data_IF_254542463447
#
_entry.id   IF_254542463447
#
_cell.length_a   1.000
_cell.length_b   1.000
_cell.length_c   1.000
_cell.angle_alpha   90.00
_cell.angle_beta   90.00
_cell.angle_gamma   90.00
#
_symmetry.space_group_name_H-M   'P 1'
#
loop_
_entity.id
_entity.type
_entity.pdbx_description
1 polymer ?
#
# COMPACT_ATOMS: atom_id res chain seq x y z
N UNK A 1 -33.49 15.18 12.76
CA UNK A 1 -32.32 14.45 12.30
C UNK A 1 -31.12 15.20 13.10
N UNK A 2 -30.43 14.45 13.66
CA UNK A 2 -29.02 14.85 14.45
C UNK A 2 -28.20 15.83 13.44
N UNK A 3 -27.81 16.74 14.48
CA UNK A 3 -26.67 18.16 14.00
C UNK A 3 -25.27 17.28 13.74
N UNK A 4 -25.28 17.27 11.92
CA UNK A 4 -24.37 16.68 11.33
C UNK A 4 -23.35 17.27 11.56
N UNK A 5 -23.00 18.51 12.23
CA UNK A 5 -21.70 19.00 12.79
C UNK A 5 -20.96 18.33 14.11
N UNK A 6 -21.32 16.95 14.65
CA UNK A 6 -21.27 16.16 15.38
C UNK A 6 -20.04 14.83 14.88
N UNK A 7 -20.48 14.80 12.84
CA UNK A 7 -19.80 13.29 12.82
C UNK A 7 -18.63 14.05 11.67
N UNK A 8 -18.20 15.59 11.92
CA UNK A 8 -17.20 16.15 10.77
C UNK A 8 -16.37 16.29 11.76
N UNK A 9 -15.15 15.69 11.84
CA UNK A 9 -13.93 16.40 12.22
C UNK A 9 -13.67 17.74 11.38
N UNK A 10 -13.28 18.90 12.59
CA UNK A 10 -12.83 20.01 12.39
C UNK A 10 -11.59 20.50 12.56
N UNK A 11 -9.90 20.59 11.77
CA UNK A 11 -8.96 20.96 12.24
C UNK A 11 -8.90 22.45 11.69
N UNK A 12 -8.30 23.10 12.80
CA UNK A 12 -8.63 25.07 12.38
C UNK A 12 -7.16 25.36 12.74
N UNK A 13 -6.84 26.28 11.80
CA UNK A 13 -5.14 26.47 11.55
C UNK A 13 -5.04 27.80 11.49
N UNK A 14 -4.31 28.70 12.36
CA UNK A 14 -4.22 30.53 12.00
C UNK A 14 -3.27 30.21 10.89
N UNK A 15 -3.10 31.16 9.94
CA UNK A 15 -2.28 31.66 8.80
C UNK A 15 -1.72 32.98 8.99
N UNK A 16 -0.31 32.97 8.95
CA UNK A 16 0.96 34.29 8.74
C UNK A 16 0.03 35.41 8.60
N UNK A 17 -1.16 35.51 8.09
CA UNK A 17 -1.96 36.90 8.01
C UNK A 17 -2.99 36.96 9.23
N UNK A 18 -2.90 35.89 10.49
CA UNK A 18 -4.14 36.13 11.68
C UNK A 18 -5.43 35.56 11.18
N UNK A 19 -5.62 34.98 9.86
CA UNK A 19 -7.01 34.33 9.91
C UNK A 19 -6.99 33.10 9.84
N UNK A 20 -8.18 32.50 10.27
CA UNK A 20 -8.61 31.29 11.17
C UNK A 20 -9.17 30.84 10.17
N UNK A 21 -8.26 29.42 9.10
CA UNK A 21 -8.82 28.70 8.59
C UNK A 21 -9.27 27.10 8.74
N UNK A 22 -10.29 26.52 8.27
CA UNK A 22 -10.64 25.21 8.74
C UNK A 22 -10.72 24.41 7.56
N UNK A 23 -10.16 22.93 8.60
CA UNK A 23 -9.84 21.35 7.50
C UNK A 23 -11.10 20.71 7.59
N UNK A 24 -11.90 20.10 6.87
CA UNK A 24 -12.92 18.95 7.15
C UNK A 24 -11.89 17.68 6.83
N UNK A 25 -12.28 16.95 7.80
CA UNK A 25 -11.59 15.88 8.23
C UNK A 25 -12.56 14.48 8.36
N UNK A 26 -12.36 13.45 7.41
CA UNK A 26 -12.97 12.11 7.40
C UNK A 26 -11.99 10.84 7.34
N UNK A 27 -12.72 10.03 8.48
CA UNK A 27 -11.54 8.97 8.73
C UNK A 27 -10.18 9.68 8.94
N UNK A 28 -9.86 10.62 9.59
CA UNK A 28 -8.40 11.58 9.58
C UNK A 28 -7.66 11.93 8.37
N UNK A 29 -8.68 11.76 7.40
CA UNK A 29 -8.20 12.05 6.00
C UNK A 29 -8.87 13.97 6.03
N UNK A 30 -7.73 14.74 5.48
CA UNK A 30 -8.26 16.14 5.04
C UNK A 30 -8.67 16.19 4.21
N UNK A 31 -10.35 16.19 3.77
CA UNK A 31 -10.71 16.05 2.57
C UNK A 31 -10.71 17.28 1.83
N UNK A 32 -10.63 18.16 2.91
CA UNK A 32 -10.83 19.74 2.41
C UNK A 32 -9.78 20.67 3.32
N UNK A 33 -9.17 21.48 2.55
CA UNK A 33 -8.36 22.32 3.40
C UNK A 33 -8.60 24.13 3.21
N UNK A 34 -8.46 25.01 4.41
CA UNK A 34 -8.12 26.12 4.19
C UNK A 34 -9.31 26.93 3.64
N UNK A 35 -10.61 26.65 4.14
CA UNK A 35 -11.64 27.07 4.22
C UNK A 35 -11.66 27.90 5.18
N UNK A 36 -11.82 29.35 5.20
CA UNK A 36 -11.78 30.40 5.86
C UNK A 36 -13.44 30.39 6.64
N UNK A 37 -12.95 30.55 8.17
CA UNK A 37 -13.85 30.07 9.22
C UNK A 37 -15.10 30.62 8.38
N UNK A 38 -15.58 31.89 8.34
CA UNK A 38 -16.33 32.33 7.90
C UNK A 38 -17.82 31.99 6.84
N UNK A 39 -16.52 31.13 6.00
CA UNK A 39 -17.43 30.65 5.06
C UNK A 39 -17.54 28.60 4.83
N UNK A 40 -17.29 28.53 6.10
CA UNK A 40 -17.61 27.23 6.68
C UNK A 40 -19.05 27.03 6.41
N UNK A 41 -19.63 27.48 6.90
CA UNK A 41 -21.31 26.91 6.72
C UNK A 41 -21.52 27.00 5.10
N UNK A 42 -21.12 28.16 4.49
CA UNK A 42 -21.64 27.76 2.93
C UNK A 42 -21.20 26.78 2.20
N UNK A 43 -19.71 26.52 2.40
CA UNK A 43 -19.03 25.28 2.19
C UNK A 43 -19.75 23.88 2.81
N UNK A 44 -20.55 23.63 3.82
CA UNK A 44 -21.17 22.28 4.09
C UNK A 44 -22.50 22.63 3.41
N UNK A 45 -23.08 23.83 3.18
CA UNK A 45 -24.27 23.70 2.37
C UNK A 45 -23.93 23.49 0.76
N UNK A 46 -22.47 23.47 0.20
CA UNK A 46 -22.16 23.77 -1.28
C UNK A 46 -21.82 22.13 -0.91
N UNK A 47 -21.53 21.10 -0.19
CA UNK A 47 -21.36 19.75 -0.30
C UNK A 47 -22.73 19.37 -0.38
N UNK A 48 -23.42 19.29 0.46
CA UNK A 48 -24.71 18.61 0.65
C UNK A 48 -25.52 18.81 -0.73
N UNK A 49 -25.50 19.89 -1.29
CA UNK A 49 -26.62 20.14 -2.57
C UNK A 49 -25.63 18.67 -3.58
N UNK A 50 -24.23 18.48 -3.54
CA UNK A 50 -23.34 18.08 -4.36
C UNK A 50 -23.83 16.98 -3.79
N UNK A 51 -23.65 16.55 -2.94
CA UNK A 51 -24.10 14.78 -2.32
C UNK A 51 -25.55 14.38 -2.58
N UNK A 52 -26.41 15.63 -2.75
CA UNK A 52 -27.93 15.42 -3.23
C UNK A 52 -27.75 14.74 -4.72
N UNK A 53 -26.79 15.75 -5.38
CA UNK A 53 -26.90 15.87 -7.12
C UNK A 53 -26.20 14.38 -7.28
N UNK A 54 -25.71 13.72 -6.86
CA UNK A 54 -25.01 12.78 -6.61
C UNK A 54 -26.02 11.58 -6.66
N UNK A 55 -27.20 11.72 -5.75
CA UNK A 55 -28.34 10.94 -5.15
C UNK A 55 -27.63 10.19 -4.16
N UNK A 56 -26.68 10.76 -3.29
CA UNK A 56 -26.05 9.73 -2.09
C UNK A 56 -26.18 10.34 -0.75
N UNK A 57 -26.38 10.03 0.32
CA UNK A 57 -26.57 10.53 1.63
C UNK A 57 -24.61 11.08 1.19
N UNK A 58 -25.16 12.44 2.67
CA UNK A 58 -23.78 13.25 2.99
C UNK A 58 -22.70 12.42 3.40
N UNK A 59 -22.64 11.12 4.42
CA UNK A 59 -21.56 11.20 4.97
C UNK A 59 -21.52 9.68 3.64
N UNK A 60 -22.45 8.83 2.35
CA UNK A 60 -21.90 7.99 1.64
C UNK A 60 -20.47 8.79 0.92
N UNK A 61 -20.88 10.39 0.02
CA UNK A 61 -20.37 11.66 -0.68
C UNK A 61 -19.13 11.55 -0.04
N UNK A 62 -19.02 11.60 1.30
CA UNK A 62 -17.89 12.31 2.47
C UNK A 62 -16.68 11.24 2.62
N UNK A 63 -17.36 9.85 2.35
CA UNK A 63 -16.86 8.73 2.36
C UNK A 63 -15.78 8.44 0.84
N UNK A 64 -16.57 8.88 -0.22
CA UNK A 64 -15.96 8.71 -1.26
C UNK A 64 -15.15 9.79 -1.60
N UNK A 65 -15.12 11.10 -0.98
CA UNK A 65 -13.73 11.98 -1.33
C UNK A 65 -13.02 12.05 -0.01
N UNK A 66 -13.05 10.91 0.82
CA UNK A 66 -12.05 10.39 1.46
C UNK A 66 -11.39 9.54 1.21
N UNK A 67 -11.69 8.86 0.29
CA UNK A 67 -11.09 7.46 -0.55
C UNK A 67 -10.93 8.42 -2.13
N UNK A 68 -11.26 8.91 -2.29
CA UNK A 68 -10.98 9.65 -3.60
C UNK A 68 -9.47 10.80 -3.09
N UNK A 69 -9.64 11.21 -1.68
CA UNK A 69 -8.22 11.68 -1.53
C UNK A 69 -7.48 10.36 -0.96
N UNK A 70 -7.58 9.62 -0.20
CA UNK A 70 -6.95 8.65 0.06
C UNK A 70 -6.55 7.81 -1.65
N UNK A 71 -7.22 7.96 -2.36
CA UNK A 71 -6.88 7.20 -3.38
C UNK A 71 -5.84 7.97 -4.04
N UNK A 72 -5.10 9.22 -3.90
CA UNK A 72 -3.80 9.81 -4.19
C UNK A 72 -3.16 9.65 -3.16
N UNK A 73 -3.07 9.12 -2.10
CA UNK A 73 -1.90 9.14 -0.75
C UNK A 73 -1.84 7.92 -0.32
N UNK A 74 -0.82 7.33 -0.36
CA UNK A 74 0.08 5.95 0.11
C UNK A 74 -0.25 6.21 1.90
N UNK A 75 -0.52 5.12 2.47
CA UNK A 75 -0.88 5.22 3.87
C UNK A 75 0.52 4.94 4.82
N UNK A 76 0.35 5.34 5.48
CA UNK A 76 1.59 5.23 6.50
C UNK A 76 1.13 3.73 7.14
N UNK A 77 2.55 3.80 7.32
CA UNK A 77 3.07 2.79 7.98
C UNK A 77 2.38 1.66 9.12
N UNK A 78 1.67 2.42 10.06
CA UNK A 78 0.98 1.60 10.93
C UNK A 78 -0.44 1.07 10.24
N UNK A 79 -1.29 1.78 9.31
CA UNK A 79 -2.65 1.15 8.77
C UNK A 79 -1.77 0.80 6.89
N UNK A 80 -0.49 0.51 6.65
CA UNK A 80 -0.54 0.10 5.46
C UNK A 80 -0.93 -1.19 4.84
N UNK A 81 -0.81 -2.17 6.35
CA UNK A 81 -1.26 -3.24 5.75
C UNK A 81 -3.48 -3.77 5.55
N UNK A 82 -3.72 -2.69 6.13
CA UNK A 82 -5.01 -2.95 6.41
C UNK A 82 -5.66 -1.71 4.63
N UNK A 83 -4.98 -0.90 4.58
CA UNK A 83 -4.75 -0.04 3.48
C UNK A 83 -4.34 -0.72 1.97
N UNK A 84 -3.42 -1.64 2.09
CA UNK A 84 -2.97 -2.53 0.98
C UNK A 84 -4.05 -3.84 0.67
N UNK A 85 -4.85 -3.83 1.78
CA UNK A 85 -5.82 -4.96 1.32
C UNK A 85 -7.27 -4.70 0.73
N UNK A 86 -7.64 -3.11 1.46
CA UNK A 86 -8.67 -2.88 1.08
C UNK A 86 -8.41 -2.05 -0.12
N UNK A 87 -7.50 -1.37 -0.47
CA UNK A 87 -7.44 -0.54 -2.14
C UNK A 87 -7.97 -1.43 -3.22
N UNK A 88 -8.13 -0.41 -3.99
CA UNK A 88 -9.15 -1.74 -4.88
C UNK A 88 -7.86 -1.49 -5.85
N UNK A 89 -8.20 -2.26 -6.94
CA UNK A 89 -6.76 -3.01 -7.86
C UNK A 89 -6.55 -1.71 -8.77
N UNK A 90 -7.56 -0.99 -9.10
CA UNK A 90 -7.99 0.10 -10.18
C UNK A 90 -7.27 1.32 -9.29
N UNK A 91 -7.21 1.44 -8.14
CA UNK A 91 -6.42 2.62 -7.23
C UNK A 91 -5.06 2.19 -6.91
N UNK A 92 -4.74 1.24 -6.90
CA UNK A 92 -3.55 0.62 -6.86
C UNK A 92 -2.60 0.87 -7.63
N UNK A 93 -3.34 0.31 -9.24
CA UNK A 93 -2.58 0.76 -10.72
C UNK A 93 -2.06 2.03 -10.56
N UNK A 94 -3.02 3.32 -10.22
CA UNK A 94 -3.23 4.13 -10.54
C UNK A 94 -1.78 5.01 -9.64
N UNK A 95 -1.38 4.72 -8.78
CA UNK A 95 -1.03 4.81 -7.35
C UNK A 95 0.49 4.54 -7.72
N UNK A 96 0.47 3.21 -8.60
CA UNK A 96 1.35 1.95 -8.86
C UNK A 96 2.38 3.16 -9.78
N UNK A 97 1.28 3.94 -10.70
CA UNK A 97 1.95 3.94 -11.88
C UNK A 97 3.06 5.61 -12.25
N UNK A 98 2.35 5.82 -10.78
CA UNK A 98 3.46 7.54 -10.02
C UNK A 98 4.62 7.52 -9.25
N UNK A 99 5.94 7.55 -10.07
CA UNK A 99 7.45 6.78 -9.84
C UNK A 99 7.32 7.21 -7.81
N UNK A 100 6.81 8.71 -7.28
CA UNK A 100 6.89 8.89 -5.98
C UNK A 100 6.19 7.77 -5.15
N UNK A 101 4.98 7.68 -5.68
CA UNK A 101 3.94 6.96 -5.06
C UNK A 101 4.58 5.47 -4.43
N UNK A 102 4.26 4.71 -6.09
CA UNK A 102 5.45 3.46 -6.01
C UNK A 102 6.57 3.66 -5.08
N UNK A 103 7.40 4.28 -4.85
CA UNK A 103 8.36 4.51 -4.11
C UNK A 103 7.92 4.18 -2.35
N UNK A 104 7.06 4.98 -2.23
CA UNK A 104 6.38 5.07 -0.94
C UNK A 104 5.42 3.69 -0.91
N UNK A 105 5.32 3.06 -1.40
CA UNK A 105 4.34 1.74 -1.39
C UNK A 105 5.57 0.87 -1.14
N UNK A 106 6.47 0.60 -2.47
CA UNK A 106 7.58 -0.23 -2.10
C UNK A 106 8.74 0.31 -0.55
N UNK A 107 8.54 1.07 0.05
CA UNK A 107 9.05 1.39 0.88
C UNK A 107 8.41 1.13 2.28
N UNK A 108 6.94 0.95 1.99
CA UNK A 108 5.93 0.43 3.08
C UNK A 108 6.02 -1.05 3.43
N UNK A 109 6.20 -1.87 2.19
CA UNK A 109 6.21 -3.16 2.50
C UNK A 109 7.45 -3.71 2.78
N UNK A 110 8.74 -3.03 2.92
CA UNK A 110 10.14 -3.65 3.15
C UNK A 110 10.17 -2.89 4.25
N UNK A 111 9.64 -2.70 5.16
CA UNK A 111 9.04 -1.88 6.64
C UNK A 111 9.22 -3.45 7.49
N UNK A 112 9.35 -3.46 8.39
CA UNK A 112 10.54 -2.91 8.47
C UNK A 112 11.85 -3.49 8.23
N UNK A 113 13.35 -2.92 7.68
CA UNK A 113 14.05 -3.14 7.22
C UNK A 113 14.62 -4.92 7.71
N UNK A 114 15.69 -5.24 6.47
CA UNK A 114 16.71 -6.57 7.69
C UNK A 114 16.06 -7.78 7.03
N UNK A 115 14.95 -7.70 6.16
CA UNK A 115 14.23 -8.47 5.50
C UNK A 115 14.07 -9.07 4.32
N UNK A 116 14.49 -10.14 4.10
CA UNK A 116 14.37 -10.33 2.06
C UNK A 116 12.93 -10.65 1.71
N UNK A 117 12.66 -9.44 0.56
CA UNK A 117 11.38 -10.17 0.16
C UNK A 117 11.26 -11.09 -0.99
N UNK A 118 10.94 -12.58 -0.65
CA UNK A 118 10.75 -13.02 -2.09
C UNK A 118 9.46 -12.87 -3.20
N UNK A 119 8.72 -12.35 -2.49
CA UNK A 119 7.63 -11.60 -3.35
C UNK A 119 8.35 -10.22 -3.47
N UNK A 120 9.18 -10.06 -4.62
CA UNK A 120 9.92 -8.83 -4.88
C UNK A 120 9.08 -7.58 -5.09
N UNK A 121 9.49 -6.32 -4.14
CA UNK A 121 8.58 -5.47 -4.19
C UNK A 121 8.55 -4.74 -5.13
N UNK A 122 9.55 -4.75 -6.33
CA UNK A 122 9.31 -4.26 -7.51
C UNK A 122 7.92 -5.11 -8.45
N UNK A 123 7.46 -5.85 -7.91
CA UNK A 123 6.50 -6.26 -8.82
C UNK A 123 4.95 -6.29 -7.88
N UNK A 124 4.98 -5.52 -6.60
CA UNK A 124 3.70 -5.50 -5.88
C UNK A 124 2.49 -5.05 -6.59
N UNK A 125 2.37 -4.74 -7.89
CA UNK A 125 1.03 -4.79 -8.29
C UNK A 125 0.65 -5.88 -9.01
N UNK A 126 1.73 -6.89 -9.63
CA UNK A 126 1.24 -8.62 -9.59
C UNK A 126 1.10 -8.81 -8.68
N UNK A 127 1.73 -8.87 -6.92
CA UNK A 127 0.85 -9.37 -5.99
C UNK A 127 -0.33 -8.84 -5.85
N UNK A 128 -0.86 -7.57 -6.12
CA UNK A 128 -1.99 -6.99 -6.06
C UNK A 128 -2.92 -7.76 -6.71
N UNK A 129 -2.76 -7.76 -7.93
CA UNK A 129 -3.56 -8.63 -9.32
C UNK A 129 -3.65 -10.23 -8.95
N UNK A 130 -3.16 -10.65 -8.06
CA UNK A 130 -3.28 -12.21 -7.60
C UNK A 130 -3.95 -12.28 -6.33
N UNK A 131 -4.50 -11.10 -6.12
CA UNK A 131 -4.78 -10.80 -4.70
C UNK A 131 -4.05 -11.74 -3.56
N UNK A 132 -2.86 -11.24 -3.35
CA UNK A 132 -1.96 -11.91 -1.93
C UNK A 132 -2.03 -10.36 -1.31
N UNK A 133 -2.32 -11.04 0.25
CA UNK A 133 -2.63 -10.17 1.36
C UNK A 133 -1.21 -9.41 1.51
N UNK A 134 -1.10 -8.30 2.43
CA UNK A 134 0.05 -7.77 3.00
C UNK A 134 0.61 -8.67 3.95
N UNK A 135 -0.52 -9.19 4.85
CA UNK A 135 0.26 -10.01 5.99
C UNK A 135 0.79 -11.08 4.77
N UNK A 136 0.11 -12.05 4.12
CA UNK A 136 1.16 -12.96 3.06
C UNK A 136 2.49 -12.42 2.96
N UNK A 137 2.53 -11.57 2.03
CA UNK A 137 3.74 -10.87 1.53
C UNK A 137 4.54 -11.06 3.16
N UNK A 138 4.29 -9.74 3.53
CA UNK A 138 5.41 -9.95 5.54
C UNK A 138 5.52 -10.95 5.96
N UNK A 139 4.61 -12.20 6.14
CA UNK A 139 5.17 -13.41 6.83
C UNK A 139 5.92 -14.12 5.56
N UNK A 140 5.78 -14.37 4.51
CA UNK A 140 6.92 -14.94 3.12
C UNK A 140 8.11 -14.14 3.08
N UNK A 141 8.60 -13.89 4.52
CA UNK A 141 10.36 -12.93 4.04
C UNK A 141 11.02 -13.52 4.99
N UNK A 142 12.62 -13.59 4.56
CA UNK A 142 13.53 -13.96 5.96
C UNK A 142 14.25 -13.19 5.55
N UNK A 143 15.10 -13.68 7.09
CA UNK A 143 15.91 -12.09 8.05
C UNK A 143 17.05 -12.59 6.54
N UNK A 144 18.35 -11.46 6.10
CA UNK A 144 18.93 -11.00 5.41
C UNK A 144 19.92 -12.20 5.41
N UNK A 145 20.20 -12.33 6.62
CA UNK A 145 21.29 -12.81 7.06
C UNK A 145 21.37 -14.61 6.86
N UNK A 146 19.95 -14.67 6.52
CA UNK A 146 19.81 -16.71 6.60
C UNK A 146 19.50 -16.75 5.23
N UNK A 147 19.74 -15.71 4.34
CA UNK A 147 19.62 -15.74 2.92
C UNK A 147 21.01 -16.14 1.87
N UNK A 148 21.58 -17.19 1.93
CA UNK A 148 22.83 -17.78 1.18
C UNK A 148 22.40 -18.08 0.55
N UNK A 149 23.10 -17.90 -0.75
CA UNK A 149 22.74 -18.09 -2.50
C UNK A 149 24.01 -19.22 -2.70
N UNK A 150 23.77 -20.22 -3.54
CA UNK A 150 24.34 -20.55 -4.23
C UNK A 150 24.62 -21.15 -5.77
N UNK A 151 25.28 -21.44 -6.68
CA UNK A 151 25.24 -21.04 -7.88
C UNK A 151 25.06 -20.24 -8.66
N UNK A 152 25.75 -19.31 -8.78
CA UNK A 152 26.92 -18.92 -7.99
C UNK A 152 26.76 -18.60 -6.14
N UNK A 153 27.56 -18.84 -5.57
CA UNK A 153 27.74 -18.45 -4.22
C UNK A 153 27.41 -16.97 -4.02
N UNK A 154 26.86 -16.79 -3.21
CA UNK A 154 26.49 -14.97 -2.69
C UNK A 154 25.93 -15.30 -1.17
N UNK A 155 25.60 -14.18 -0.96
CA UNK A 155 24.54 -13.45 0.14
C UNK A 155 23.78 -12.44 -0.49
N UNK A 156 22.71 -11.59 0.68
CA UNK A 156 21.45 -10.90 0.18
C UNK A 156 22.52 -9.56 0.07
N UNK A 157 22.21 -8.75 -0.96
CA UNK A 157 23.07 -7.66 -0.87
C UNK A 157 24.54 -7.67 -2.05
N UNK A 158 25.11 -8.65 -1.58
CA UNK A 158 26.50 -9.27 -2.01
C UNK A 158 26.16 -9.42 -3.59
N UNK A 159 28.03 -10.35 -3.87
CA UNK A 159 27.97 -10.69 -5.00
C UNK A 159 27.15 -12.04 -5.14
N UNK A 160 26.27 -12.21 -6.26
CA UNK A 160 25.89 -13.37 -6.47
C UNK A 160 24.00 -13.10 -6.65
N UNK A 161 23.69 -11.55 -5.70
CA UNK A 161 22.44 -11.22 -5.31
C UNK A 161 21.49 -10.94 -6.66
N UNK A 162 22.49 -10.07 -7.27
CA UNK A 162 21.35 -9.28 -8.70
C UNK A 162 21.25 -10.46 -9.09
N UNK A 163 21.81 -11.92 -9.77
CA UNK A 163 21.46 -12.67 -10.55
C UNK A 163 20.24 -13.56 -9.83
N UNK A 164 20.13 -13.73 -8.35
CA UNK A 164 19.61 -14.04 -7.79
C UNK A 164 17.88 -13.79 -7.93
N UNK A 165 18.21 -11.99 -8.04
CA UNK A 165 17.01 -11.26 -7.63
C UNK A 165 16.26 -11.01 -9.28
N UNK A 166 17.05 -11.70 -10.88
CA UNK A 166 16.76 -11.43 -11.89
C UNK A 166 15.94 -12.89 -11.86
N UNK A 167 16.64 -14.14 -11.38
CA UNK A 167 15.79 -15.10 -11.90
C UNK A 167 14.59 -15.13 -11.26
N UNK A 168 14.42 -14.57 -9.55
CA UNK A 168 13.12 -14.50 -9.16
C UNK A 168 12.26 -13.96 -9.94
N UNK A 169 12.72 -12.72 -10.11
CA UNK A 169 11.93 -11.49 -11.37
C UNK A 169 11.71 -12.58 -12.18
N UNK A 170 11.93 -13.33 -12.77
CA UNK A 170 11.53 -14.23 -13.94
C UNK A 170 10.43 -15.09 -13.92
N UNK A 171 10.68 -15.74 -12.65
CA UNK A 171 9.79 -16.59 -12.28
C UNK A 171 8.15 -16.35 -11.78
N UNK A 172 8.83 -14.53 -10.93
CA UNK A 172 6.65 -14.18 -10.74
C UNK A 172 6.38 -13.23 -12.27
N UNK A 173 7.15 -12.59 -13.38
CA UNK A 173 6.99 -12.35 -14.46
C UNK A 173 6.12 -13.70 -15.21
N UNK A 174 7.20 -14.73 -15.10
CA UNK A 174 6.27 -15.78 -16.03
C UNK A 174 5.03 -16.75 -15.88
N UNK A 175 4.91 -16.00 -14.17
CA UNK A 175 3.81 -16.90 -13.63
C UNK A 175 2.30 -16.35 -13.66
N UNK A 176 1.34 -17.19 -13.73
CA UNK A 176 -0.09 -16.60 -14.28
C UNK A 176 -0.83 -16.51 -12.62
N UNK A 177 -0.36 -17.19 -11.84
CA UNK A 177 -0.85 -16.90 -10.27
C UNK A 177 0.17 -16.97 -9.22
N UNK A 178 0.02 -16.28 -7.93
CA UNK A 178 0.47 -16.85 -7.30
C UNK A 178 0.88 -18.28 -6.26
N UNK A 179 -0.02 -18.91 -7.27
CA UNK A 179 0.21 -20.80 -6.69
C UNK A 179 1.53 -21.20 -7.83
N UNK A 180 1.54 -20.91 -8.77
CA UNK A 180 2.47 -20.95 -9.75
C UNK A 180 3.66 -20.46 -9.56
N UNK A 181 3.63 -19.46 -8.96
CA UNK A 181 4.82 -18.09 -8.45
C UNK A 181 5.83 -19.26 -7.48
N UNK A 182 4.72 -19.85 -6.21
CA UNK A 182 5.20 -20.70 -5.00
C UNK A 182 5.88 -21.85 -5.55
N UNK A 183 5.34 -22.70 -6.53
CA UNK A 183 5.97 -24.08 -7.17
C UNK A 183 7.22 -23.92 -7.83
N UNK A 184 7.03 -22.35 -8.22
CA UNK A 184 8.84 -22.34 -9.33
C UNK A 184 9.63 -22.05 -8.18
N UNK A 185 9.30 -20.92 -7.43
CA UNK A 185 10.07 -20.68 -6.03
C UNK A 185 10.59 -21.35 -5.47
N UNK A 186 9.95 -22.59 -4.83
CA UNK A 186 10.23 -24.02 -4.26
C UNK A 186 11.31 -24.59 -5.20
N UNK A 187 10.93 -24.88 -6.24
CA UNK A 187 12.17 -25.99 -7.08
C UNK A 187 13.46 -24.89 -7.65
N UNK A 188 13.17 -23.55 -7.79
CA UNK A 188 14.09 -22.46 -7.76
C UNK A 188 15.58 -22.45 -6.40
N UNK A 189 14.52 -22.53 -5.47
CA UNK A 189 15.00 -22.49 -4.30
C UNK A 189 16.68 -23.94 -3.40
N UNK A 190 15.62 -25.11 -4.20
CA UNK A 190 16.23 -26.47 -3.99
C UNK A 190 17.66 -26.01 -4.91
N UNK A 191 17.93 -25.22 -5.79
CA UNK A 191 19.35 -25.47 -6.73
C UNK A 191 19.87 -23.96 -6.15
N UNK A 192 19.32 -22.88 -5.74
CA UNK A 192 19.55 -21.46 -5.39
C UNK A 192 20.06 -20.75 -3.67
N UNK A 193 19.69 -21.63 -2.97
CA UNK A 193 20.15 -21.29 -1.80
C UNK A 193 20.47 -22.88 -0.97
N UNK A 194 21.29 -22.62 -0.02
CA UNK A 194 21.66 -23.14 1.07
C UNK A 194 20.59 -23.55 1.62
N UNK A 195 20.63 -25.05 1.81
CA UNK A 195 19.36 -25.17 2.86
C UNK A 195 17.89 -26.34 1.94
N UNK A 196 18.22 -25.42 0.58
CA UNK A 196 17.50 -25.88 -0.57
C UNK A 196 16.13 -25.11 -0.04
N UNK A 197 14.45 -26.32 -0.65
CA UNK A 197 13.82 -25.39 -0.46
C UNK A 197 13.09 -25.47 1.38
N UNK A 198 13.72 -25.75 2.55
CA UNK A 198 13.49 -25.39 3.10
C UNK A 198 13.90 -24.35 4.31
N UNK A 199 14.57 -23.25 3.41
CA UNK A 199 14.96 -22.40 3.76
C UNK A 199 13.88 -20.98 3.40
N UNK A 200 12.84 -21.56 2.75
CA UNK A 200 11.74 -20.87 2.50
C UNK A 200 11.00 -20.75 3.87
N UNK A 201 10.41 -19.33 3.94
CA UNK A 201 9.04 -19.40 5.34
C UNK A 201 7.98 -20.27 4.71
N UNK A 202 7.35 -21.59 6.04
CA UNK A 202 6.42 -22.38 6.06
C UNK A 202 5.29 -21.91 5.12
N UNK A 203 5.01 -21.34 5.30
CA UNK A 203 3.47 -20.34 4.19
C UNK A 203 3.88 -20.43 2.81
N UNK A 204 5.07 -20.53 2.31
CA UNK A 204 5.41 -21.59 0.66
C UNK A 204 5.10 -22.80 0.26
N UNK A 205 4.86 -23.64 1.31
CA UNK A 205 4.07 -24.54 1.21
C UNK A 205 3.32 -25.24 1.73
N UNK A 206 1.81 -23.99 2.08
CA UNK A 206 0.16 -24.41 2.35
C UNK A 206 -0.50 -24.25 1.20
#
# INVERSE_FOLDING_TARGET
MGNILNCIKLDTKIVDDGKKVCSILRNDVKIVEGIPEKDLEKYIEKIEKEAKKALKSLDDYLDELSHIKNGNKVSGIKFFTKWFDEISLENFLKLWGEKKLRQAIQNRIRHPGGLHEWLMVSRADTFKKWNVSMVEIKNLRTKIEHVIFKNPPGVHGGLGSTTAHNEILELIDSSKDFKSFKKKLINWSNRRLEGGAESLPKGFFD
#
